data_IF_650218102089
#
_entry.id   IF_650218102089
#
_cell.length_a   1.000
_cell.length_b   1.000
_cell.length_c   1.000
_cell.angle_alpha   90.00
_cell.angle_beta   90.00
_cell.angle_gamma   90.00
#
_symmetry.space_group_name_H-M   'P 1'
#
loop_
_entity.id
_entity.type
_entity.pdbx_description
1 polymer ?
#
# COMPACT_ATOMS: atom_id res chain seq x y z
N UNK A 1 -0.87 -23.41 8.85
CA UNK A 1 -2.16 -23.16 8.41
C UNK A 1 -2.66 -21.83 9.59
N UNK A 2 -1.71 -20.86 9.70
CA UNK A 2 -2.16 -19.67 10.63
C UNK A 2 -3.39 -18.90 9.79
N UNK A 3 -3.68 -18.42 8.97
CA UNK A 3 -4.12 -17.73 8.54
C UNK A 3 -5.54 -17.70 8.53
N UNK A 4 -6.53 -19.38 8.00
CA UNK A 4 -7.68 -19.18 8.99
C UNK A 4 -8.09 -19.37 9.65
N UNK A 5 -7.24 -19.14 11.18
CA UNK A 5 -7.15 -18.35 12.90
C UNK A 5 -8.00 -17.35 12.43
N UNK A 6 -8.64 -16.66 13.85
CA UNK A 6 -8.94 -15.41 14.44
C UNK A 6 -7.99 -14.19 14.06
N UNK A 7 -6.59 -14.69 14.98
CA UNK A 7 -5.68 -14.16 14.47
C UNK A 7 -5.37 -13.74 12.78
N UNK A 8 -5.10 -14.74 12.07
CA UNK A 8 -4.49 -14.46 11.17
C UNK A 8 -5.93 -13.88 10.18
N UNK A 9 -6.79 -13.73 10.16
CA UNK A 9 -8.27 -13.28 9.82
C UNK A 9 -7.97 -11.63 10.24
N UNK A 10 -7.86 -11.57 11.36
CA UNK A 10 -7.34 -10.24 11.79
C UNK A 10 -5.99 -9.04 11.61
N UNK A 11 -5.25 -9.93 11.27
CA UNK A 11 -3.91 -9.39 10.93
C UNK A 11 -4.37 -8.89 8.90
N UNK A 12 -4.97 -9.62 8.57
CA UNK A 12 -5.67 -9.69 7.47
C UNK A 12 -6.09 -8.44 6.52
N UNK A 13 -6.80 -8.15 8.13
CA UNK A 13 -8.04 -7.37 7.88
C UNK A 13 -7.53 -5.68 8.25
N UNK A 14 -6.26 -5.91 8.95
CA UNK A 14 -5.86 -4.47 9.11
C UNK A 14 -4.71 -4.39 8.61
N UNK A 15 -4.09 -5.48 7.55
CA UNK A 15 -3.54 -5.03 6.60
C UNK A 15 -3.84 -4.15 5.16
N UNK A 16 -5.60 -4.71 4.60
CA UNK A 16 -6.21 -4.20 3.57
C UNK A 16 -6.67 -3.11 4.34
N UNK A 17 -6.90 -2.77 5.50
CA UNK A 17 -7.83 -1.27 6.45
C UNK A 17 -6.65 -0.61 6.11
N UNK A 18 -5.33 -0.37 6.16
CA UNK A 18 -4.14 0.25 5.99
C UNK A 18 -3.68 0.42 4.75
N UNK A 19 -3.44 -0.53 3.13
CA UNK A 19 -3.63 -0.17 1.95
C UNK A 19 -4.66 0.55 1.63
N UNK A 20 -5.94 0.42 2.22
CA UNK A 20 -7.01 1.44 1.23
C UNK A 20 -7.04 2.71 1.82
N UNK A 21 -6.79 2.83 2.88
CA UNK A 21 -6.17 4.67 3.68
C UNK A 21 -5.43 4.59 2.91
N UNK A 22 -3.91 4.45 2.69
CA UNK A 22 -2.98 4.90 2.28
C UNK A 22 -3.09 5.11 0.48
N UNK A 23 -3.60 4.29 -0.01
CA UNK A 23 -3.76 4.05 -1.79
C UNK A 23 -4.64 5.04 -2.14
N UNK A 24 -5.57 5.66 -1.41
CA UNK A 24 -7.11 6.27 -1.88
C UNK A 24 -6.38 7.51 -2.85
N UNK A 25 -5.61 8.68 -2.57
CA UNK A 25 -5.42 9.65 -3.74
C UNK A 25 -4.30 8.79 -5.15
N UNK A 26 -3.70 7.71 -4.60
CA UNK A 26 -3.07 7.23 -5.82
C UNK A 26 -4.02 6.29 -6.93
N UNK A 27 -4.73 5.52 -5.99
CA UNK A 27 -6.41 4.81 -6.78
C UNK A 27 -7.16 5.66 -7.86
N UNK A 28 -7.33 7.14 -7.19
CA UNK A 28 -7.99 8.10 -7.92
C UNK A 28 -7.19 7.79 -9.54
N UNK A 29 -5.89 8.53 -9.34
CA UNK A 29 -5.08 8.70 -10.35
C UNK A 29 -5.10 7.43 -11.79
N UNK A 30 -5.00 6.60 -11.27
CA UNK A 30 -4.66 5.28 -11.70
C UNK A 30 -6.26 5.37 -12.47
N UNK A 31 -7.32 4.95 -11.42
CA UNK A 31 -8.54 4.94 -11.96
C UNK A 31 -8.89 6.15 -13.29
N UNK A 32 -8.39 7.39 -12.96
CA UNK A 32 -8.86 8.00 -14.14
C UNK A 32 -7.94 7.91 -15.28
N UNK A 33 -6.69 7.57 -14.94
CA UNK A 33 -5.90 7.03 -16.63
C UNK A 33 -6.90 5.86 -17.19
N UNK A 34 -6.92 5.32 -16.06
CA UNK A 34 -7.94 3.72 -16.87
C UNK A 34 -8.90 3.89 -17.38
N UNK A 35 -9.53 5.12 -17.18
CA UNK A 35 -10.92 5.69 -17.73
C UNK A 35 -11.13 6.15 -18.92
N UNK A 36 -10.02 6.47 -19.69
CA UNK A 36 -9.48 6.74 -21.41
C UNK A 36 -9.34 5.91 -22.00
N UNK A 37 -8.93 4.67 -21.42
CA UNK A 37 -8.87 3.53 -21.96
C UNK A 37 -9.79 2.63 -22.73
N UNK A 38 -9.94 2.15 -24.09
CA UNK A 38 -11.21 1.01 -24.37
C UNK A 38 -11.34 -0.07 -23.55
N UNK A 39 -12.58 -0.64 -23.68
CA UNK A 39 -13.02 -1.57 -22.42
C UNK A 39 -11.93 -2.64 -22.54
N UNK A 40 -11.75 -2.77 -23.32
CA UNK A 40 -10.53 -4.38 -23.69
C UNK A 40 -8.94 -4.18 -22.80
N UNK A 41 -8.97 -2.56 -23.45
CA UNK A 41 -7.58 -2.31 -22.53
C UNK A 41 -7.75 -2.09 -21.58
N UNK A 42 -8.97 -1.59 -21.17
CA UNK A 42 -8.86 -1.11 -19.37
C UNK A 42 -8.42 -2.22 -18.41
N UNK A 43 -9.56 -3.75 -18.87
CA UNK A 43 -9.43 -4.69 -17.72
C UNK A 43 -7.54 -5.18 -18.28
N UNK A 44 -7.02 -4.93 -18.98
CA UNK A 44 -5.58 -5.38 -19.12
C UNK A 44 -4.60 -3.97 -18.31
N UNK A 45 -4.66 -2.69 -18.86
CA UNK A 45 -4.25 -2.12 -17.91
C UNK A 45 -4.30 -2.21 -16.20
N UNK A 46 -5.57 -2.36 -15.95
CA UNK A 46 -5.98 -2.22 -14.28
C UNK A 46 -5.30 -3.77 -14.17
N UNK A 47 -5.26 -4.92 -15.02
CA UNK A 47 -4.54 -6.79 -14.57
C UNK A 47 -3.22 -6.33 -14.47
N UNK A 48 -2.62 -5.83 -15.34
CA UNK A 48 -0.82 -5.29 -15.09
C UNK A 48 -0.31 -4.47 -14.08
N UNK A 49 -1.37 -3.15 -13.66
CA UNK A 49 -1.05 -2.75 -12.46
C UNK A 49 -0.91 -3.23 -10.91
N UNK A 50 -2.22 -4.11 -11.15
CA UNK A 50 -2.63 -4.75 -9.94
C UNK A 50 -0.98 -5.70 -9.65
N UNK A 51 -0.78 -6.62 -10.47
CA UNK A 51 0.35 -7.24 -10.64
C UNK A 51 1.42 -6.65 -10.33
N UNK A 52 2.37 -5.21 -10.95
CA UNK A 52 3.56 -4.41 -10.61
C UNK A 52 3.35 -4.07 -8.94
N UNK A 53 2.20 -3.55 -8.56
CA UNK A 53 1.81 -3.06 -7.69
C UNK A 53 1.64 -4.03 -6.45
N UNK A 54 1.46 -5.09 -6.35
CA UNK A 54 1.62 -6.75 -5.73
C UNK A 54 2.70 -6.95 -5.28
N UNK A 55 3.81 -6.98 -6.93
CA UNK A 55 5.08 -7.34 -6.72
C UNK A 55 6.06 -6.23 -6.29
N UNK A 56 6.16 -4.74 -6.28
CA UNK A 56 6.27 -3.87 -5.99
C UNK A 56 6.65 -3.60 -4.13
N UNK A 57 5.36 -4.14 -3.85
CA UNK A 57 4.71 -4.13 -2.17
C UNK A 57 5.19 -5.37 -1.48
N UNK A 58 5.58 -6.81 -1.92
CA UNK A 58 5.99 -8.04 -1.39
C UNK A 58 7.51 -6.98 -1.86
N UNK A 59 8.05 -6.87 -2.59
CA UNK A 59 9.77 -6.28 -2.70
C UNK A 59 10.09 -5.09 -1.04
N UNK A 60 8.95 -4.23 -1.45
CA UNK A 60 9.22 -3.22 -0.39
C UNK A 60 9.10 -3.61 1.30
N UNK A 61 8.11 -4.94 1.52
CA UNK A 61 7.84 -5.11 2.53
C UNK A 61 9.24 -6.00 3.13
N UNK A 62 9.61 -6.48 2.06
CA UNK A 62 11.02 -7.46 2.72
C UNK A 62 11.97 -6.47 2.57
N UNK A 63 12.15 -5.49 2.10
CA UNK A 63 13.20 -4.49 2.56
C UNK A 63 12.87 -3.70 3.53
N UNK A 64 11.57 -3.48 3.84
CA UNK A 64 11.16 -2.51 4.86
C UNK A 64 11.57 -3.27 6.30
N UNK A 65 11.22 -4.33 6.34
CA UNK A 65 11.43 -5.61 7.15
C UNK A 65 12.85 -5.41 8.05
N UNK A 66 13.87 -5.36 6.89
CA UNK A 66 14.80 -5.62 7.36
C UNK A 66 15.64 -4.38 7.87
N UNK A 67 15.50 -2.90 7.09
CA UNK A 67 15.29 -1.46 7.66
C UNK A 67 14.50 -1.84 9.24
N UNK A 68 13.44 -1.87 9.26
CA UNK A 68 13.35 -1.99 11.13
C UNK A 68 13.67 -2.54 12.04
N UNK A 69 14.67 -3.90 11.47
CA UNK A 69 15.63 -4.28 12.51
C UNK A 69 16.58 -2.89 13.38
N UNK A 70 16.74 -1.73 12.47
CA UNK A 70 17.50 -0.78 13.07
C UNK A 70 16.73 0.01 14.25
N UNK A 71 17.13 0.55 15.35
CA UNK A 71 16.34 0.60 16.93
C UNK A 71 16.42 2.23 15.97
N UNK A 72 15.06 2.46 16.80
CA UNK A 72 14.94 4.00 16.44
C UNK A 72 14.06 4.35 15.04
N UNK A 73 14.59 3.93 13.90
CA UNK A 73 14.08 3.54 12.54
C UNK A 73 12.67 4.40 12.48
N UNK A 74 11.36 3.23 13.16
CA UNK A 74 9.95 3.37 13.37
C UNK A 74 10.08 4.47 13.83
N UNK A 75 10.51 5.21 14.80
CA UNK A 75 10.40 5.98 15.81
C UNK A 75 10.55 7.22 14.71
N UNK A 76 11.66 7.12 14.40
CA UNK A 76 12.01 8.48 13.52
C UNK A 76 11.38 8.65 12.09
N UNK A 77 10.98 7.40 11.32
CA UNK A 77 9.91 7.69 10.27
C UNK A 77 8.21 7.80 11.48
N UNK A 78 7.60 7.27 12.03
CA UNK A 78 6.91 7.64 12.42
C UNK A 78 6.43 9.72 12.82
N UNK A 79 7.60 9.84 13.29
CA UNK A 79 7.28 11.23 13.73
C UNK A 79 8.05 12.24 12.05
N UNK A 80 8.67 11.81 11.02
CA UNK A 80 8.49 11.60 10.19
C UNK A 80 7.39 12.07 9.12
N UNK A 81 6.58 11.09 9.03
CA UNK A 81 5.00 10.89 8.49
C UNK A 81 3.87 12.03 9.47
N UNK A 82 4.43 12.63 10.56
CA UNK A 82 3.78 13.28 11.28
C UNK A 82 3.73 14.71 10.73
N UNK A 83 4.64 14.68 10.83
CA UNK A 83 5.63 16.14 10.17
C UNK A 83 5.28 16.59 8.80
N UNK A 84 5.30 15.38 7.59
CA UNK A 84 4.52 15.15 6.31
C UNK A 84 3.01 15.76 6.45
N UNK A 85 2.20 15.25 7.24
CA UNK A 85 0.96 14.67 7.48
C UNK A 85 0.69 16.82 8.22
N UNK A 86 1.44 17.09 8.91
CA UNK A 86 1.47 18.44 9.57
C UNK A 86 1.40 19.79 8.31
N UNK A 87 2.38 19.28 7.54
CA UNK A 87 3.18 20.09 6.43
C UNK A 87 1.88 20.58 5.21
N UNK A 88 1.43 18.95 4.50
CA UNK A 88 -0.04 18.79 3.69
C UNK A 88 -0.92 19.60 3.91
N UNK A 89 -1.31 20.25 5.48
CA UNK A 89 -2.33 20.65 6.14
C UNK A 89 -2.26 22.11 6.04
N UNK A 90 -1.06 22.34 5.91
CA UNK A 90 -0.84 24.24 6.19
C UNK A 90 -0.64 24.51 4.76
#
# INVERSE_FOLDING_TARGET
MEIFTTAGLYALLQVIMIDLVLAGDNAIVIGLAAAGLPKEQRTKAILVGIIAATVMRIFFALITTQLLAIVGLLLAGGVLLLWVCWKMWR
#
